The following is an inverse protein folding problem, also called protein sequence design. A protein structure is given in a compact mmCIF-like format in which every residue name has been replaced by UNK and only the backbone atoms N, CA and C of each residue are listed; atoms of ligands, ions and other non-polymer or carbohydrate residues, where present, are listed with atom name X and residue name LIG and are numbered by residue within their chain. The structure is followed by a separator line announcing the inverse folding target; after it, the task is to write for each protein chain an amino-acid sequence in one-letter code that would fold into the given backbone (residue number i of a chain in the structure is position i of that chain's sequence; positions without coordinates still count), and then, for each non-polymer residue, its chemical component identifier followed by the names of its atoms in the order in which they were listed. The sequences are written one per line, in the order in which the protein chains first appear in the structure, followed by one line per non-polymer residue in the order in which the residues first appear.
data_IF_561005256837
#
_entry.id   IF_561005256837
#
_cell.length_a   1.000
_cell.length_b   1.000
_cell.length_c   1.000
_cell.angle_alpha   90.00
_cell.angle_beta   90.00
_cell.angle_gamma   90.00
#
_symmetry.space_group_name_H-M   'P 1'
#
loop_
_entity.id
_entity.type
_entity.pdbx_description
1 polymer ?
#
# COMPACT_ATOMS: atom_id res chain seq x y z
N UNK A 1 -12.99 -0.96 -7.76
CA UNK A 1 -11.38 -0.63 -7.07
C UNK A 1 -11.50 0.84 -6.62
N UNK A 2 -11.37 1.38 -5.58
CA UNK A 2 -11.21 2.63 -5.16
C UNK A 2 -9.77 3.10 -4.93
N UNK A 3 -9.10 4.00 -5.81
CA UNK A 3 -7.86 4.81 -6.18
C UNK A 3 -7.29 5.20 -4.94
N UNK A 4 -7.83 4.84 -3.61
CA UNK A 4 -7.24 5.74 -2.58
C UNK A 4 -5.26 5.65 -1.91
N UNK A 5 -5.11 4.64 -2.49
CA UNK A 5 -3.47 3.77 -2.17
C UNK A 5 -2.86 5.23 -2.30
N UNK A 6 -2.77 5.31 -3.63
CA UNK A 6 -1.51 6.13 -4.53
C UNK A 6 -1.81 7.80 -4.65
N UNK A 7 -3.01 8.36 -3.67
CA UNK A 7 -3.51 9.94 -3.77
C UNK A 7 -2.77 10.33 -2.47
N UNK A 8 -2.37 11.54 -2.41
CA UNK A 8 -1.47 12.75 -1.37
C UNK A 8 -3.06 13.18 -1.05
N UNK A 9 -3.84 12.62 -0.15
CA UNK A 9 -5.22 13.70 0.61
C UNK A 9 -6.47 13.37 0.06
N UNK A 10 -6.88 12.17 -0.51
CA UNK A 10 -7.86 11.78 -0.15
C UNK A 10 -9.34 11.93 0.79
N UNK A 11 -10.15 12.72 0.07
CA UNK A 11 -11.07 13.27 1.15
C UNK A 11 -11.47 11.61 1.53
N UNK A 12 -11.32 10.59 1.71
CA UNK A 12 -12.17 9.62 2.40
C UNK A 12 -12.10 9.30 4.06
N UNK A 13 -10.87 10.75 4.53
CA UNK A 13 -11.24 10.98 5.91
C UNK A 13 -12.74 11.42 6.53
N UNK A 14 -13.14 12.53 5.84
CA UNK A 14 -14.07 13.10 6.07
C UNK A 14 -15.27 12.36 6.31
N UNK A 15 -15.57 11.14 5.72
CA UNK A 15 -16.79 10.06 5.36
C UNK A 15 -16.36 8.98 6.59
N UNK A 16 -15.59 8.35 7.00
CA UNK A 16 -15.27 7.21 7.67
C UNK A 16 -14.10 7.55 8.87
N UNK A 17 -13.94 8.39 10.01
CA UNK A 17 -12.78 8.69 10.80
C UNK A 17 -12.45 7.25 11.22
N UNK A 18 -13.29 6.54 11.72
CA UNK A 18 -12.57 5.18 12.36
C UNK A 18 -12.65 3.83 11.63
N UNK A 19 -11.83 3.01 11.84
CA UNK A 19 -11.34 1.92 10.73
C UNK A 19 -12.54 0.69 11.21
N UNK A 20 -12.98 0.25 9.81
CA UNK A 20 -14.23 -0.75 10.15
C UNK A 20 -14.01 -1.92 11.26
N UNK A 21 -13.02 -2.04 11.11
CA UNK A 21 -12.85 -3.74 12.15
C UNK A 21 -12.33 -3.16 13.31
N UNK A 22 -11.62 -2.14 14.11
CA UNK A 22 -11.06 -2.01 15.22
C UNK A 22 -11.15 -0.69 15.57
N UNK A 23 -12.43 -0.08 15.03
CA UNK A 23 -12.54 1.36 15.66
C UNK A 23 -11.36 2.49 16.09
N UNK A 24 -10.31 2.36 15.61
CA UNK A 24 -9.15 3.01 15.63
C UNK A 24 -9.41 4.45 14.64
N UNK A 25 -9.19 5.88 15.53
CA UNK A 25 -8.92 6.46 14.32
C UNK A 25 -7.81 6.41 13.10
N UNK A 26 -8.42 6.51 11.79
CA UNK A 26 -7.48 6.24 10.91
C UNK A 26 -6.51 7.36 10.93
N UNK A 27 -5.26 7.01 11.89
CA UNK A 27 -4.40 8.19 11.71
C UNK A 27 -2.82 7.98 10.64
N UNK A 28 -3.14 8.83 9.97
CA UNK A 28 -1.32 8.82 8.96
C UNK A 28 -1.86 9.75 7.67
N UNK A 29 -0.72 10.38 7.79
CA UNK A 29 -0.21 10.93 6.18
C UNK A 29 0.66 9.65 5.91
N UNK A 30 -0.25 8.93 4.99
CA UNK A 30 0.48 7.79 4.14
C UNK A 30 1.67 7.99 3.32
N UNK A 31 1.63 9.09 2.94
CA UNK A 31 3.09 9.75 2.29
C UNK A 31 4.42 9.62 3.40
N UNK A 32 4.56 9.93 4.16
CA UNK A 32 5.72 9.73 5.10
C UNK A 32 6.15 8.28 5.16
N UNK A 33 5.74 7.28 5.01
CA UNK A 33 5.83 5.94 5.29
C UNK A 33 6.54 5.46 3.93
N UNK A 34 6.04 6.01 2.42
CA UNK A 34 6.17 6.06 1.41
C UNK A 34 7.99 6.54 0.86
N UNK A 35 8.16 7.72 1.46
CA UNK A 35 9.33 8.30 1.35
C UNK A 35 10.50 7.77 2.21
N UNK A 36 9.74 6.70 3.69
CA UNK A 36 11.15 6.07 4.19
C UNK A 36 11.30 4.92 3.53
N UNK A 37 10.37 4.24 2.83
CA UNK A 37 10.91 3.30 2.19
C UNK A 37 11.81 2.93 1.08
N UNK A 38 11.02 4.02 0.29
CA UNK A 38 11.69 4.45 -0.82
C UNK A 38 13.50 5.30 -0.64
N UNK A 39 14.07 5.35 0.27
CA UNK A 39 14.82 5.99 0.83
C UNK A 39 15.88 4.79 1.68
N UNK A 40 15.31 3.59 1.78
CA UNK A 40 15.68 2.78 2.53
C UNK A 40 16.29 1.37 1.63
N UNK A 41 15.47 1.58 0.56
CA UNK A 41 15.47 0.23 -0.27
C UNK A 41 15.09 0.51 -2.07
N UNK A 42 15.24 0.11 -2.61
CA UNK A 42 15.10 0.19 -4.05
C UNK A 42 13.66 -0.83 -4.54
N UNK A 43 13.34 -1.65 -3.98
CA UNK A 43 11.68 -2.16 -4.27
C UNK A 43 11.16 -2.32 -2.88
N UNK A 44 10.01 -2.33 -3.27
CA UNK A 44 8.93 -2.23 -1.79
C UNK A 44 7.63 -3.72 -2.56
N UNK A 45 7.85 -4.92 -1.61
CA UNK A 45 6.56 -5.61 -1.69
C UNK A 45 5.78 -5.45 -0.77
N UNK A 46 4.55 -5.06 -0.98
CA UNK A 46 3.07 -5.16 -0.29
C UNK A 46 2.59 -6.37 -0.67
N UNK A 47 2.44 -7.10 0.94
CA UNK A 47 1.18 -8.53 0.41
C UNK A 47 0.35 -7.75 1.54
N UNK A 48 -1.23 -7.80 1.04
CA UNK A 48 -2.17 -7.65 2.15
C UNK A 48 -3.20 -8.31 1.79
N UNK A 49 -4.05 -8.75 3.21
CA UNK A 49 -4.46 -10.15 3.06
C UNK A 49 -6.28 -9.63 4.02
N UNK A 50 -7.15 -9.17 2.99
CA UNK A 50 -8.38 -8.77 3.63
C UNK A 50 -9.44 -9.45 3.70
N UNK A 51 -10.32 -10.11 5.06
CA UNK A 51 -11.60 -10.90 5.12
C UNK A 51 -12.68 -9.77 4.06
N UNK A 52 -13.42 -10.50 3.34
CA UNK A 52 -14.59 -10.03 2.82
C UNK A 52 -15.55 -10.76 2.58
N UNK A 53 -16.77 -10.81 1.95
CA UNK A 53 -17.68 -11.66 1.98
C UNK A 53 -17.73 -12.63 1.24
N UNK A 54 -16.76 -12.32 0.76
CA UNK A 54 -16.27 -13.64 -0.58
C UNK A 54 -15.35 -14.83 0.00
N UNK A 55 -14.58 -14.36 0.94
CA UNK A 55 -13.37 -15.07 1.71
C UNK A 55 -12.24 -14.28 1.97
N UNK A 56 -11.11 -14.45 1.89
CA UNK A 56 -10.05 -13.83 2.24
C UNK A 56 -9.76 -13.45 0.71
N UNK A 57 -9.37 -11.79 0.54
CA UNK A 57 -8.77 -11.76 -0.76
C UNK A 57 -7.07 -11.18 -0.31
N UNK A 58 -6.68 -11.48 -0.85
CA UNK A 58 -4.83 -11.39 -1.57
C UNK A 58 -4.67 -10.00 -2.46
N UNK A 59 -3.60 -9.32 -2.23
CA UNK A 59 -3.19 -8.55 -3.19
C UNK A 59 -1.57 -8.29 -2.70
N UNK A 60 -1.04 -8.38 -3.45
CA UNK A 60 0.52 -8.30 -3.82
C UNK A 60 0.64 -7.22 -4.75
N UNK A 61 1.70 -6.59 -4.24
CA UNK A 61 1.70 -5.22 -5.16
C UNK A 61 3.20 -4.95 -5.11
N UNK A 62 4.26 -4.95 -6.05
CA UNK A 62 5.30 -4.61 -6.05
C UNK A 62 5.91 -3.40 -6.90
N UNK A 63 6.23 -2.91 -6.18
CA UNK A 63 7.10 -1.38 -6.33
C UNK A 63 8.59 -1.37 -6.66
N UNK A 64 9.23 -0.65 -8.10
CA UNK A 64 9.69 -0.21 -8.48
C UNK A 64 10.21 1.20 -7.89
N UNK A 65 10.92 1.96 -7.21
CA UNK A 65 11.11 3.06 -6.86
C UNK A 65 11.92 3.93 -8.27
N UNK A 66 12.54 3.06 -8.59
CA UNK A 66 13.14 3.90 -10.05
C UNK A 66 11.88 4.03 -11.01
N UNK A 67 10.82 3.42 -11.21
CA UNK A 67 9.58 4.12 -12.35
C UNK A 67 8.78 5.16 -11.61
N UNK A 68 9.29 5.78 -9.91
CA UNK A 68 8.93 7.16 -9.83
C UNK A 68 9.27 8.34 -9.77
N UNK A 69 9.44 8.60 -11.22
CA UNK A 69 10.60 9.67 -11.77
C UNK A 69 9.87 11.13 -11.35
N UNK A 70 10.55 11.83 -11.09
CA UNK A 70 9.85 13.43 -10.56
C UNK A 70 9.38 13.95 -11.82
N UNK A 71 8.33 14.45 -11.38
CA UNK A 71 7.28 15.16 -12.66
C UNK A 71 6.30 14.20 -13.11
N UNK A 72 6.30 13.21 -12.74
CA UNK A 72 5.34 12.20 -13.51
C UNK A 72 3.91 12.06 -12.12
N UNK A 73 3.08 12.20 -12.55
CA UNK A 73 1.96 11.66 -11.90
C UNK A 73 2.07 10.17 -11.15
N UNK A 74 2.10 10.20 -9.46
CA UNK A 74 1.52 8.94 -9.08
C UNK A 74 0.48 7.87 -9.82
N UNK A 75 -0.18 8.40 -10.12
CA UNK A 75 -1.34 7.53 -10.79
C UNK A 75 -0.84 7.01 -12.07
N UNK A 76 -0.43 7.66 -12.83
CA UNK A 76 0.81 7.22 -14.07
C UNK A 76 1.61 6.22 -14.14
N UNK A 77 2.35 5.87 -12.67
CA UNK A 77 3.26 4.72 -12.60
C UNK A 77 2.68 3.79 -12.16
N UNK A 78 2.35 2.84 -13.30
CA UNK A 78 2.11 1.71 -13.62
C UNK A 78 2.81 0.39 -12.66
N UNK A 79 2.11 0.17 -11.44
CA UNK A 79 2.63 -0.88 -10.54
C UNK A 79 2.41 -2.38 -10.99
N UNK A 80 3.03 -3.30 -11.05
CA UNK A 80 2.70 -5.04 -11.07
C UNK A 80 1.76 -5.08 -9.55
N UNK A 81 0.96 -5.64 -9.44
CA UNK A 81 0.26 -6.44 -9.15
C UNK A 81 -0.74 -7.71 -9.63
N UNK A 82 -0.70 -8.25 -8.35
CA UNK A 82 -1.48 -10.04 -8.05
C UNK A 82 -2.80 -9.34 -7.20
N UNK A 83 -3.77 -10.24 -7.74
CA UNK A 83 -4.48 -10.69 -6.66
C UNK A 83 -5.72 -11.94 -6.61
N UNK A 84 -5.74 -12.60 -5.80
CA UNK A 84 -6.80 -13.62 -5.79
C UNK A 84 -7.40 -13.69 -4.15
N UNK A 85 -8.66 -14.63 -4.34
CA UNK A 85 -9.38 -14.81 -3.67
C UNK A 85 -9.14 -16.63 -2.42
N UNK A 86 -9.05 -16.78 -1.63
CA UNK A 86 -9.57 -18.28 -1.00
C UNK A 86 -10.14 -17.86 0.26
N UNK A 87 -10.46 -19.46 0.34
CA UNK A 87 -11.35 -19.78 1.63
C UNK A 87 -10.48 -19.35 2.96
N UNK A 88 -8.96 -19.54 3.09
CA UNK A 88 -8.58 -19.34 3.87
C UNK A 88 -7.32 -18.25 4.15
N UNK A 89 -6.84 -16.83 4.93
CA UNK A 89 -6.30 -15.89 4.92
C UNK A 89 -5.63 -15.34 6.46
N UNK A 90 -4.38 -15.28 5.94
CA UNK A 90 -3.95 -14.22 7.48
C UNK A 90 -4.25 -12.69 7.44
N UNK A 91 -5.13 -12.21 8.27
CA UNK A 91 -5.23 -11.00 7.80
C UNK A 91 -4.15 -10.24 7.87
N UNK A 92 -4.34 -8.97 7.40
CA UNK A 92 -2.71 -7.90 7.83
C UNK A 92 -2.07 -7.42 6.06
N UNK A 93 -1.33 -6.35 6.78
CA UNK A 93 -0.27 -6.26 6.18
C UNK A 93 1.05 -6.29 6.13
N UNK A 94 1.52 -6.81 5.13
CA UNK A 94 3.34 -6.84 5.51
C UNK A 94 4.13 -6.13 4.26
N UNK A 95 5.06 -5.17 4.72
CA UNK A 95 5.76 -4.70 3.71
C UNK A 95 7.56 -5.41 3.59
N UNK A 96 7.67 -5.71 2.20
CA UNK A 96 8.88 -6.26 2.77
C UNK A 96 9.87 -5.18 1.48
N UNK A 97 10.84 -4.70 2.14
CA UNK A 97 12.16 -3.65 1.52
C UNK A 97 13.08 -4.83 0.77
N UNK A 98 13.17 -4.38 -0.29
CA UNK A 98 14.23 -5.34 -1.33
C UNK A 98 15.01 -4.54 -1.59
N UNK A 99 16.45 -4.86 -2.38
CA UNK A 99 17.54 -3.79 -2.81
C UNK A 99 17.60 -3.16 -1.63
N UNK A 100 18.36 -3.35 -0.29
CA UNK A 100 18.51 -2.18 0.49
C UNK A 100 19.32 -1.44 0.06
N UNK A 101 19.33 -0.13 0.47
CA UNK A 101 19.88 1.03 -0.24
C UNK A 101 21.29 1.05 0.47
N UNK A 102 22.47 0.65 0.56
CA UNK A 102 23.77 1.44 1.67
C UNK A 102 23.44 2.70 2.29
N UNK A 103 23.89 2.62 3.28
CA UNK A 103 24.13 4.31 4.03
C UNK A 103 25.42 4.36 3.33
N UNK A 104 24.48 5.59 2.56
CA UNK A 104 25.90 6.75 2.18
C UNK A 104 26.55 7.69 3.76
#
# INVERSE_FOLDING_TARGET
MEKNWMTIGTSNKRTNPFSKLYGRPVTGNKGIGRFACQRLAEQLELTTCAKTEQGFEHTTVLFDWDDFIPGVPLSNVQCRYNTYISSEGEIGTTLKLKRLRERV
#
